data_IF_203069774961
#
_entry.id   IF_203069774961
#
_cell.length_a   1.000
_cell.length_b   1.000
_cell.length_c   1.000
_cell.angle_alpha   90.00
_cell.angle_beta   90.00
_cell.angle_gamma   90.00
#
_symmetry.space_group_name_H-M   'P 1'
#
loop_
_entity.id
_entity.type
_entity.pdbx_description
1 polymer ?
#
# COMPACT_ATOMS: atom_id res chain seq x y z
N UNK A 1 -11.65 -5.83 -12.39
CA UNK A 1 -11.62 -4.39 -11.51
C UNK A 1 -12.66 -3.47 -11.14
N UNK A 2 -13.07 -3.10 -10.23
CA UNK A 2 -14.07 -1.82 -10.42
C UNK A 2 -13.45 -0.39 -10.67
N UNK A 3 -13.27 0.17 -11.64
CA UNK A 3 -12.44 0.94 -11.95
C UNK A 3 -13.26 2.58 -11.95
N UNK A 4 -14.67 2.12 -11.73
CA UNK A 4 -15.02 2.78 -11.05
C UNK A 4 -14.90 3.96 -9.54
N UNK A 5 -14.38 2.58 -8.66
CA UNK A 5 -13.77 3.31 -7.44
C UNK A 5 -12.08 4.03 -7.59
N UNK A 6 -12.01 2.81 -8.50
CA UNK A 6 -10.26 3.50 -8.69
C UNK A 6 -9.99 5.08 -8.93
N UNK A 7 -10.77 5.39 -10.08
CA UNK A 7 -10.60 6.32 -10.48
C UNK A 7 -10.79 7.61 -9.43
N UNK A 8 -11.53 7.16 -8.42
CA UNK A 8 -11.67 8.72 -7.49
C UNK A 8 -10.44 8.54 -6.85
N UNK A 9 -9.55 8.12 -7.17
CA UNK A 9 -8.24 8.06 -6.13
C UNK A 9 -7.00 8.50 -7.25
N UNK A 10 -7.34 8.81 -8.52
CA UNK A 10 -6.91 9.25 -9.74
C UNK A 10 -7.22 10.80 -10.34
N UNK A 11 -7.56 11.94 -9.47
CA UNK A 11 -8.10 13.27 -10.20
C UNK A 11 -7.17 13.38 -10.74
N UNK A 12 -5.73 13.22 -11.15
CA UNK A 12 -4.96 13.39 -12.44
C UNK A 12 -5.58 12.85 -13.52
N UNK A 13 -6.25 11.85 -14.17
CA UNK A 13 -7.22 11.33 -14.77
C UNK A 13 -8.53 11.98 -15.24
N UNK A 14 -9.08 12.82 -14.46
CA UNK A 14 -10.26 13.50 -14.55
C UNK A 14 -10.92 13.71 -15.63
N UNK A 15 -9.65 14.75 -16.43
CA UNK A 15 -9.66 15.48 -17.67
C UNK A 15 -10.14 14.62 -18.87
N UNK A 16 -9.63 13.42 -18.62
CA UNK A 16 -9.39 12.85 -20.49
C UNK A 16 -10.99 11.66 -20.22
N UNK A 17 -11.16 11.37 -21.67
CA UNK A 17 -12.81 10.45 -21.91
C UNK A 17 -12.01 9.25 -20.83
N UNK A 18 -13.59 8.93 -20.41
CA UNK A 18 -13.93 7.75 -19.50
C UNK A 18 -12.70 6.24 -20.30
N UNK A 19 -13.39 6.32 -21.10
CA UNK A 19 -12.75 4.87 -21.96
C UNK A 19 -11.03 4.95 -22.26
N UNK A 20 -10.55 6.10 -22.55
CA UNK A 20 -9.16 6.29 -22.30
C UNK A 20 -8.38 6.65 -21.25
N UNK A 21 -9.48 6.85 -19.86
CA UNK A 21 -8.91 6.84 -18.82
C UNK A 21 -8.80 5.16 -18.07
N UNK A 22 -9.93 4.42 -18.44
CA UNK A 22 -9.82 2.67 -18.26
C UNK A 22 -8.62 2.25 -18.88
N UNK A 23 -8.05 2.29 -20.21
CA UNK A 23 -7.50 1.95 -21.32
C UNK A 23 -5.67 2.29 -20.34
N UNK A 24 -5.96 3.54 -19.89
CA UNK A 24 -4.54 4.22 -19.28
C UNK A 24 -3.94 3.54 -17.66
N UNK A 25 -4.97 3.55 -16.77
CA UNK A 25 -5.16 2.65 -15.61
C UNK A 25 -4.84 1.29 -16.07
N UNK A 26 -5.51 0.51 -17.18
CA UNK A 26 -5.15 -0.89 -17.30
C UNK A 26 -3.64 -0.95 -18.08
N UNK A 27 -2.98 -0.39 -18.97
CA UNK A 27 -1.62 -0.27 -18.75
C UNK A 27 -0.85 0.13 -17.63
N UNK A 28 -1.39 0.68 -16.60
CA UNK A 28 -0.11 1.49 -16.23
C UNK A 28 -0.43 0.12 -14.61
N UNK A 29 -1.80 -0.60 -14.61
CA UNK A 29 -1.42 -1.50 -13.58
C UNK A 29 -0.58 -3.02 -14.41
N UNK A 30 -0.65 -2.91 -15.79
CA UNK A 30 -0.01 -3.97 -15.90
C UNK A 30 1.30 -3.69 -16.16
N UNK A 31 1.61 -2.86 -16.29
CA UNK A 31 3.64 -2.06 -15.95
C UNK A 31 3.82 -2.13 -14.51
N UNK A 32 2.90 -1.74 -13.71
CA UNK A 32 3.25 -1.40 -12.44
C UNK A 32 3.26 -2.87 -11.71
N UNK A 33 2.63 -3.76 -12.06
CA UNK A 33 2.94 -5.48 -11.72
C UNK A 33 3.71 -6.46 -12.87
N UNK A 34 4.29 -5.82 -13.66
CA UNK A 34 4.97 -6.31 -14.76
C UNK A 34 6.46 -6.99 -14.30
N UNK A 35 7.20 -8.26 -14.89
CA UNK A 35 8.56 -8.46 -14.11
C UNK A 35 9.72 -7.55 -14.34
N UNK A 36 9.14 -6.75 -14.94
CA UNK A 36 10.22 -5.03 -14.77
C UNK A 36 10.41 -4.60 -13.58
N UNK A 37 9.12 -4.62 -12.93
CA UNK A 37 9.10 -3.57 -11.84
C UNK A 37 9.09 -4.49 -11.18
N UNK A 38 9.17 -6.20 -10.61
CA UNK A 38 9.32 -7.05 -9.52
C UNK A 38 10.33 -6.80 -8.89
N UNK A 39 11.62 -6.29 -9.04
CA UNK A 39 12.69 -6.13 -7.90
C UNK A 39 12.71 -4.46 -7.19
N UNK A 40 11.92 -4.22 -7.89
CA UNK A 40 11.49 -2.80 -7.10
C UNK A 40 10.54 -2.47 -6.42
N UNK A 41 9.50 -3.60 -6.45
CA UNK A 41 8.35 -4.24 -5.82
C UNK A 41 8.95 -4.74 -5.05
N UNK A 42 9.49 -5.85 -4.74
CA UNK A 42 10.62 -6.55 -3.85
C UNK A 42 11.08 -6.19 -2.81
N UNK A 43 12.30 -4.87 -3.10
CA UNK A 43 13.01 -4.10 -2.45
C UNK A 43 11.50 -3.16 -1.37
N UNK A 44 11.14 -2.76 -2.11
CA UNK A 44 9.37 -1.78 -1.18
C UNK A 44 8.77 -3.06 -0.21
N UNK A 45 8.90 -3.78 -0.59
CA UNK A 45 8.15 -4.81 0.19
C UNK A 45 8.83 -4.90 1.31
N UNK A 46 10.42 -5.44 0.96
CA UNK A 46 11.42 -5.91 2.26
C UNK A 46 11.51 -4.76 2.93
N UNK A 47 11.68 -3.61 2.95
CA UNK A 47 12.20 -2.26 3.78
C UNK A 47 10.15 -2.49 4.33
N UNK A 48 9.72 -2.73 3.84
CA UNK A 48 8.18 -2.46 4.65
C UNK A 48 7.90 -4.34 5.95
N UNK A 49 8.34 -4.75 5.43
CA UNK A 49 8.58 -5.92 6.50
C UNK A 49 9.17 -5.37 7.51
N UNK A 50 10.74 -4.65 7.20
CA UNK A 50 11.32 -4.40 7.93
C UNK A 50 10.90 -3.52 9.14
N UNK A 51 10.36 -2.41 8.31
CA UNK A 51 9.83 -1.31 9.43
C UNK A 51 8.56 -2.10 10.15
N UNK A 52 7.63 -3.24 9.94
CA UNK A 52 6.71 -3.61 10.36
C UNK A 52 7.01 -4.25 11.62
N UNK A 53 8.12 -5.06 11.50
CA UNK A 53 9.52 -6.10 12.60
C UNK A 53 9.50 -5.04 13.74
N UNK A 54 10.23 -3.99 12.92
CA UNK A 54 10.76 -2.97 14.20
C UNK A 54 9.90 -2.24 14.78
N UNK A 55 9.04 -1.98 14.28
CA UNK A 55 7.36 -1.35 15.12
C UNK A 55 7.07 -2.21 16.29
N UNK A 56 6.74 -3.57 15.73
CA UNK A 56 6.45 -4.93 16.18
C UNK A 56 7.61 -4.79 17.69
N UNK A 57 8.63 -5.22 17.32
CA UNK A 57 9.64 -4.78 18.29
C UNK A 57 9.49 -4.21 19.37
N UNK A 58 9.86 -2.37 18.98
CA UNK A 58 9.34 -1.30 19.68
C UNK A 58 8.61 -1.79 20.43
N UNK A 59 6.96 -2.32 20.02
CA UNK A 59 5.62 -1.91 20.73
C UNK A 59 6.05 -3.17 21.75
N UNK A 60 6.88 -4.39 21.30
CA UNK A 60 6.97 -5.27 22.76
C UNK A 60 7.54 -5.05 23.81
N UNK A 61 8.61 -4.40 23.40
CA UNK A 61 10.07 -4.30 24.25
C UNK A 61 9.88 -2.50 25.00
N UNK A 62 9.33 -2.09 24.38
CA UNK A 62 9.12 -0.53 24.98
C UNK A 62 7.88 -0.01 25.82
N UNK A 63 6.51 -0.45 24.92
CA UNK A 63 5.23 0.20 25.03
C UNK A 63 4.77 -0.81 25.86
N UNK A 64 4.81 -2.24 25.56
CA UNK A 64 4.09 -3.03 25.95
C UNK A 64 4.40 -3.11 27.95
N UNK A 65 5.66 -3.00 27.78
CA UNK A 65 6.58 -2.79 29.90
C UNK A 65 5.77 -1.32 30.04
N UNK A 66 6.02 -0.68 29.64
CA UNK A 66 5.60 0.46 29.88
C UNK A 66 3.80 0.82 30.51
N UNK A 67 3.37 0.49 29.60
CA UNK A 67 2.20 0.12 29.84
C UNK A 67 1.36 -0.58 30.76
N UNK A 68 2.47 -1.62 31.15
CA UNK A 68 2.03 -2.87 32.26
C UNK A 68 1.31 -4.03 31.78
N UNK A 69 0.47 -3.58 30.42
CA UNK A 69 -0.31 -4.75 29.93
C UNK A 69 0.31 -6.23 29.51
N UNK A 70 -0.78 -6.85 30.01
CA UNK A 70 -0.99 -8.74 29.33
C UNK A 70 -0.55 -9.09 28.19
N UNK A 71 0.28 -10.15 28.29
CA UNK A 71 0.83 -10.57 26.79
C UNK A 71 -0.64 -10.20 26.04
N UNK A 72 -1.63 -11.32 26.63
CA UNK A 72 -2.68 -11.21 25.72
C UNK A 72 -3.68 -9.81 25.17
N UNK A 73 -3.55 -9.44 26.52
CA UNK A 73 -3.77 -7.95 25.50
C UNK A 73 -3.46 -7.11 24.79
N UNK A 74 -1.98 -7.08 24.54
CA UNK A 74 -1.08 -6.58 23.85
C UNK A 74 -1.17 -7.07 22.03
N UNK A 75 -1.55 -8.37 22.05
CA UNK A 75 -1.72 -9.01 21.01
C UNK A 75 -2.49 -8.55 19.80
N UNK A 76 -3.72 -8.74 20.80
CA UNK A 76 -5.35 -8.44 20.71
C UNK A 76 -5.04 -7.09 20.39
N UNK A 77 -4.98 -5.52 20.58
CA UNK A 77 -4.57 -4.35 20.40
C UNK A 77 -3.56 -4.48 18.92
N UNK A 78 -2.33 -5.17 18.98
CA UNK A 78 -1.71 -5.35 17.72
C UNK A 78 -2.31 -5.93 16.69
N UNK A 79 -3.39 -6.94 16.69
CA UNK A 79 -4.37 -7.66 15.70
C UNK A 79 -5.55 -5.97 15.34
N UNK A 80 -5.71 -5.36 15.79
CA UNK A 80 -7.05 -4.86 15.92
C UNK A 80 -6.68 -3.10 15.05
N UNK A 81 -4.90 -3.13 15.81
CA UNK A 81 -4.57 -1.65 15.10
C UNK A 81 -3.70 -1.81 14.01
N UNK A 82 -2.89 -3.10 13.67
CA UNK A 82 -1.70 -3.52 12.91
C UNK A 82 -2.69 -4.02 11.74
N UNK A 83 -3.43 -4.97 11.77
CA UNK A 83 -4.11 -5.28 10.45
C UNK A 83 -4.89 -4.23 9.68
N UNK A 84 -5.82 -3.51 10.54
CA UNK A 84 -6.09 -2.51 9.19
C UNK A 84 -5.30 -1.17 8.85
N UNK A 85 -4.21 -1.05 9.81
CA UNK A 85 -3.01 -0.08 9.37
C UNK A 85 -2.48 -0.60 7.88
N UNK A 86 -1.98 -2.11 8.36
CA UNK A 86 -1.38 -3.05 7.29
C UNK A 86 -2.55 -2.79 5.85
N UNK A 87 -3.93 -3.06 5.88
CA UNK A 87 -4.37 -2.97 4.85
C UNK A 87 -4.54 -1.12 4.21
N UNK A 88 -4.72 -0.30 5.12
CA UNK A 88 -4.46 0.92 4.55
C UNK A 88 -2.94 1.06 3.47
N UNK A 89 -2.45 0.88 4.45
CA UNK A 89 -0.82 1.26 3.67
C UNK A 89 -0.72 -0.07 2.58
N UNK A 90 -1.39 -0.80 2.46
CA UNK A 90 -0.82 -1.71 1.21
C UNK A 90 -1.80 -0.99 0.11
N UNK A 91 -3.00 -0.69 0.53
CA UNK A 91 -3.62 -0.02 -0.12
C UNK A 91 -3.47 1.44 -0.94
N UNK A 92 -2.70 1.99 -0.10
CA UNK A 92 -1.98 2.99 -1.02
C UNK A 92 -0.61 3.15 -1.52
N UNK A 93 0.04 2.03 -1.02
CA UNK A 93 1.29 1.38 -1.87
C UNK A 93 0.93 0.86 -3.43
N UNK A 94 -0.26 0.12 -3.62
CA UNK A 94 -0.87 -0.41 -4.93
C UNK A 94 -1.62 1.01 -5.37
N UNK A 95 -2.22 2.16 -5.00
CA UNK A 95 -2.33 3.48 -5.55
C UNK A 95 -1.00 4.24 -6.32
N UNK A 96 -0.43 3.89 -4.94
CA UNK A 96 1.00 4.92 -5.49
C UNK A 96 1.76 4.14 -6.47
N UNK A 97 2.18 2.47 -6.79
CA UNK A 97 2.85 2.04 -7.67
C UNK A 97 1.91 2.40 -9.00
N UNK A 98 0.72 2.18 -9.34
CA UNK A 98 -0.33 2.37 -10.10
C UNK A 98 -0.14 3.88 -10.70
N UNK A 99 -0.06 5.15 -9.55
CA UNK A 99 0.59 6.26 -10.26
C UNK A 99 1.58 6.66 -10.44
N UNK A 100 2.49 5.87 -10.20
CA UNK A 100 4.08 6.24 -10.42
C UNK A 100 4.19 5.60 -12.34
N UNK A 101 3.43 4.23 -12.61
CA UNK A 101 3.91 3.56 -13.94
C UNK A 101 2.55 4.89 -14.43
N UNK A 102 1.57 5.39 -14.01
CA UNK A 102 0.65 6.46 -14.86
C UNK A 102 1.43 7.04 -15.25
N UNK A 103 2.14 7.92 -14.42
CA UNK A 103 3.01 9.08 -14.57
C UNK A 103 3.64 9.43 -16.22
N UNK A 104 4.55 7.69 -16.08
CA UNK A 104 5.00 7.39 -17.38
C UNK A 104 4.38 7.49 -18.28
N UNK A 105 2.95 7.42 -19.01
CA UNK A 105 2.31 7.20 -19.70
C UNK A 105 1.25 8.36 -20.20
N UNK A 106 1.43 9.67 -19.07
CA UNK A 106 0.64 10.74 -19.15
C UNK A 106 1.77 11.85 -20.27
N UNK A 107 1.26 12.23 -21.42
CA UNK A 107 2.04 13.20 -21.53
C UNK A 107 2.76 14.56 -20.56
#
# INVERSE_FOLDING_TARGET
>A
MNFKKLIRHFPELAHLPVDEQQHLLTRAHQDAFSSDNKMRNWRSNFIAALLMTSLCFLFVLVIRPALGISQQTSAIMLMIIAFPAYLVIQQQRVIKQIRTSLKKFLP
#
